data_IF_201866062324
#
_entry.id   IF_201866062324
#
_cell.length_a   1.000
_cell.length_b   1.000
_cell.length_c   1.000
_cell.angle_alpha   90.00
_cell.angle_beta   90.00
_cell.angle_gamma   90.00
#
_symmetry.space_group_name_H-M   'P 1'
#
loop_
_entity.id
_entity.type
_entity.pdbx_description
1 polymer ?
#
# COMPACT_ATOMS: atom_id res chain seq x y z
N UNK A 1 -61.37 67.22 14.63
CA UNK A 1 -61.59 66.00 15.44
C UNK A 1 -60.98 65.22 14.24
N UNK A 2 -60.28 64.40 14.66
CA UNK A 2 -60.12 62.30 13.97
C UNK A 2 -59.20 63.06 12.65
N UNK A 3 -58.81 61.85 12.20
CA UNK A 3 -57.72 60.93 13.05
C UNK A 3 -56.22 60.75 11.73
N UNK A 4 -55.25 60.33 12.74
CA UNK A 4 -54.00 60.10 11.98
C UNK A 4 -53.66 58.56 10.86
N UNK A 5 -52.64 58.82 10.60
CA UNK A 5 -52.36 57.58 9.88
C UNK A 5 -51.37 57.63 8.90
N UNK A 6 -49.67 57.93 9.75
CA UNK A 6 -48.62 57.69 8.46
C UNK A 6 -48.38 56.61 8.64
N UNK A 7 -48.33 55.92 7.33
CA UNK A 7 -47.78 54.62 6.82
C UNK A 7 -45.98 54.27 7.10
N UNK A 8 -45.64 54.21 7.48
CA UNK A 8 -44.12 53.14 7.69
C UNK A 8 -44.03 51.86 6.78
N UNK A 9 -43.98 51.98 5.49
CA UNK A 9 -43.87 50.94 4.65
C UNK A 9 -41.99 50.59 5.38
N UNK A 10 -41.90 49.05 6.68
CA UNK A 10 -41.32 48.81 7.08
C UNK A 10 -40.58 48.09 5.85
N UNK A 11 -39.31 47.81 5.23
CA UNK A 11 -38.74 46.94 3.96
C UNK A 11 -38.20 45.72 5.07
N UNK A 12 -38.55 44.51 4.94
CA UNK A 12 -38.15 43.03 5.71
C UNK A 12 -36.79 43.11 5.24
N UNK A 13 -35.82 43.56 5.40
CA UNK A 13 -34.57 42.67 4.89
C UNK A 13 -34.35 40.81 5.06
N UNK A 14 -34.74 40.26 4.23
CA UNK A 14 -34.25 38.94 4.12
C UNK A 14 -33.06 38.47 4.00
N UNK A 15 -32.43 38.23 5.15
CA UNK A 15 -31.19 37.75 5.06
C UNK A 15 -31.35 36.36 5.07
N UNK A 16 -30.57 35.50 3.20
CA UNK A 16 -30.45 34.39 3.21
C UNK A 16 -29.27 34.13 3.93
N UNK A 17 -29.78 33.16 4.56
CA UNK A 17 -28.51 32.43 5.20
C UNK A 17 -28.40 31.18 4.42
N UNK A 18 -26.93 31.26 3.44
CA UNK A 18 -26.64 30.35 2.53
C UNK A 18 -25.69 29.31 3.62
N UNK A 19 -26.53 28.03 4.10
CA UNK A 19 -25.83 27.12 4.92
C UNK A 19 -25.10 26.64 3.66
N UNK A 20 -23.58 26.35 3.95
CA UNK A 20 -22.52 25.59 2.69
C UNK A 20 -23.19 24.40 4.11
N UNK A 21 -23.75 23.48 3.38
CA UNK A 21 -23.43 21.92 3.77
C UNK A 21 -21.77 21.75 3.71
N UNK A 22 -20.91 21.77 4.79
CA UNK A 22 -19.31 21.41 4.52
C UNK A 22 -20.01 20.00 4.50
N UNK A 23 -19.76 19.03 3.64
CA UNK A 23 -20.27 17.69 3.38
C UNK A 23 -18.49 17.49 3.87
N UNK A 24 -18.46 16.61 5.29
CA UNK A 24 -17.46 15.56 5.76
C UNK A 24 -17.42 14.94 5.00
N UNK A 25 -16.48 14.74 3.74
CA UNK A 25 -16.02 13.81 3.37
C UNK A 25 -15.43 12.25 4.21
N UNK A 26 -16.28 11.40 4.97
CA UNK A 26 -16.03 10.71 5.49
C UNK A 26 -14.54 9.78 5.02
N UNK A 27 -13.81 9.09 6.12
CA UNK A 27 -12.38 8.31 5.19
C UNK A 27 -12.91 7.34 4.81
N UNK A 28 -12.12 6.92 3.54
CA UNK A 28 -13.20 6.09 2.71
C UNK A 28 -13.04 4.58 3.72
N UNK A 29 -13.94 3.76 3.26
CA UNK A 29 -14.48 2.27 4.35
C UNK A 29 -13.66 1.17 3.39
N UNK A 30 -12.50 1.03 3.41
CA UNK A 30 -11.85 -0.50 3.48
C UNK A 30 -12.48 -1.70 3.90
N UNK A 31 -13.58 -1.32 4.51
CA UNK A 31 -14.44 -2.91 5.27
C UNK A 31 -14.35 -3.85 3.85
N UNK A 32 -14.48 -3.75 2.75
CA UNK A 32 -14.73 -5.20 1.91
C UNK A 32 -13.57 -5.41 1.66
N UNK A 33 -12.53 -4.30 1.28
CA UNK A 33 -11.16 -5.04 1.43
C UNK A 33 -10.89 -6.05 2.30
N UNK A 34 -10.82 -5.73 3.58
CA UNK A 34 -10.69 -6.32 4.91
C UNK A 34 -11.37 -7.56 4.85
N UNK A 35 -12.66 -7.87 4.37
CA UNK A 35 -13.12 -8.98 4.05
C UNK A 35 -12.46 -9.93 2.89
N UNK A 36 -12.13 -9.02 2.04
CA UNK A 36 -11.73 -10.08 0.77
C UNK A 36 -10.43 -10.59 0.95
N UNK A 37 -9.26 -9.85 1.79
CA UNK A 37 -8.15 -10.58 1.76
C UNK A 37 -8.38 -11.47 2.76
N UNK A 38 -9.08 -11.27 4.01
CA UNK A 38 -9.21 -12.21 4.87
C UNK A 38 -10.68 -14.15 4.12
N UNK A 39 -10.82 -13.92 3.28
CA UNK A 39 -11.33 -14.74 2.53
C UNK A 39 -10.51 -15.53 1.44
N UNK A 40 -9.64 -14.48 0.64
CA UNK A 40 -8.73 -15.50 -0.54
C UNK A 40 -7.46 -15.38 -0.19
N UNK A 41 -7.01 -15.12 0.80
CA UNK A 41 -5.35 -14.80 0.84
C UNK A 41 -5.12 -15.94 2.20
N UNK A 42 -4.50 -16.70 1.80
CA UNK A 42 -3.82 -17.87 2.11
C UNK A 42 -2.30 -18.11 2.38
N UNK A 43 -1.37 -19.19 3.29
CA UNK A 43 -0.47 -19.28 2.88
C UNK A 43 0.39 -20.08 2.47
N UNK A 44 1.03 -20.61 1.30
CA UNK A 44 1.55 -21.30 0.04
C UNK A 44 2.86 -21.19 0.73
N UNK A 45 3.22 -22.31 0.29
CA UNK A 45 5.30 -22.38 -0.15
C UNK A 45 5.64 -22.60 -1.91
N UNK A 46 6.04 -22.14 -1.86
CA UNK A 46 6.69 -22.60 -3.78
C UNK A 46 8.55 -22.06 -3.94
N UNK A 47 9.51 -23.24 -3.91
CA UNK A 47 10.77 -23.44 -4.31
C UNK A 47 11.08 -22.75 -2.83
N UNK A 48 10.34 -23.71 -1.75
CA UNK A 48 11.06 -23.50 -0.12
C UNK A 48 10.78 -21.82 0.48
N UNK A 49 10.28 -20.84 -0.55
CA UNK A 49 9.53 -19.62 0.03
C UNK A 49 8.07 -19.38 0.77
N UNK A 50 7.94 -19.54 1.96
CA UNK A 50 6.49 -18.95 2.20
C UNK A 50 6.19 -17.76 2.02
N UNK A 51 4.88 -17.88 1.60
CA UNK A 51 4.24 -16.34 1.09
C UNK A 51 2.66 -16.27 1.57
N UNK A 52 1.86 -15.39 1.56
CA UNK A 52 0.07 -15.48 1.44
C UNK A 52 0.10 -15.54 -0.07
N UNK A 53 -0.13 -16.05 -0.12
CA UNK A 53 -1.12 -16.65 -1.64
C UNK A 53 -2.29 -15.89 -2.03
N UNK A 54 -2.98 -15.27 -2.61
CA UNK A 54 -4.17 -14.61 -2.86
C UNK A 54 -4.74 -15.62 -4.17
N UNK A 55 -6.12 -16.27 -3.76
CA UNK A 55 -6.75 -16.84 -4.78
C UNK A 55 -7.36 -15.92 -5.85
N UNK A 56 -6.33 -15.43 -6.71
CA UNK A 56 -7.65 -14.97 -8.23
C UNK A 56 -8.48 -15.12 -8.81
N UNK A 57 -8.36 -16.61 -8.88
CA UNK A 57 -9.80 -17.08 -9.90
C UNK A 57 -11.15 -16.67 -8.91
N UNK A 58 -11.14 -16.92 -7.82
CA UNK A 58 -12.19 -16.38 -7.03
C UNK A 58 -12.28 -15.41 -6.99
N UNK A 59 -11.50 -14.02 -6.50
CA UNK A 59 -11.28 -12.91 -6.26
C UNK A 59 -11.75 -12.12 -7.65
N UNK A 60 -11.79 -12.53 -8.53
CA UNK A 60 -11.94 -11.68 -9.71
C UNK A 60 -13.62 -11.98 -10.38
N UNK A 61 -14.33 -13.45 -9.48
CA UNK A 61 -15.62 -13.64 -9.35
C UNK A 61 -16.73 -12.89 -8.82
N UNK A 62 -15.52 -12.13 -7.82
CA UNK A 62 -16.99 -11.62 -6.18
C UNK A 62 -16.63 -10.24 -6.75
N UNK A 63 -18.23 -10.43 -6.58
CA UNK A 63 -18.81 -8.76 -6.86
C UNK A 63 -18.45 -7.75 -5.55
N UNK A 64 -18.49 -8.10 -4.85
CA UNK A 64 -17.43 -6.93 -3.60
C UNK A 64 -16.58 -6.35 -3.67
N UNK A 65 -15.63 -7.37 -4.94
CA UNK A 65 -14.21 -7.32 -5.42
C UNK A 65 -14.30 -5.78 -6.49
N UNK A 66 -15.18 -5.74 -7.23
CA UNK A 66 -15.53 -5.28 -8.56
C UNK A 66 -16.15 -3.74 -7.98
N UNK A 67 -17.15 -4.22 -6.86
CA UNK A 67 -17.88 -2.77 -5.90
C UNK A 67 -16.86 -2.08 -5.62
N UNK A 68 -16.13 -2.78 -4.51
CA UNK A 68 -14.96 -1.85 -3.65
C UNK A 68 -13.82 -0.84 -4.82
N UNK A 69 -13.94 -1.33 -6.07
CA UNK A 69 -12.84 -0.99 -7.32
C UNK A 69 -13.40 -0.12 -8.14
N UNK A 70 -15.16 0.13 -8.03
CA UNK A 70 -16.02 1.05 -8.92
C UNK A 70 -16.18 2.49 -7.64
N UNK A 71 -16.59 1.95 -6.47
CA UNK A 71 -16.25 2.75 -4.96
C UNK A 71 -15.11 3.88 -4.71
N UNK A 72 -13.38 3.39 -5.38
CA UNK A 72 -12.44 4.08 -5.68
C UNK A 72 -12.58 5.34 -6.42
N UNK A 73 -13.32 5.33 -7.71
CA UNK A 73 -13.13 6.09 -8.96
C UNK A 73 -14.10 7.27 -8.30
N UNK A 74 -14.92 7.32 -7.42
CA UNK A 74 -15.73 7.92 -7.04
C UNK A 74 -15.75 9.22 -5.80
N UNK A 75 -14.55 8.28 -5.42
CA UNK A 75 -13.89 8.92 -3.99
C UNK A 75 -13.22 10.18 -3.87
N UNK A 76 -13.97 11.12 -3.05
CA UNK A 76 -13.26 12.47 -3.03
C UNK A 76 -12.09 12.31 -1.72
N UNK A 77 -10.58 12.61 -2.78
CA UNK A 77 -9.50 12.71 -2.15
C UNK A 77 -9.37 13.56 -0.89
N UNK A 78 -10.53 14.96 -0.88
CA UNK A 78 -10.16 15.95 0.19
C UNK A 78 -10.25 15.71 1.86
N UNK A 79 -10.70 14.61 1.36
CA UNK A 79 -10.80 14.23 3.23
C UNK A 79 -9.92 13.88 3.56
N UNK A 80 -8.66 12.96 3.07
CA UNK A 80 -7.30 12.17 3.48
C UNK A 80 -6.39 13.89 3.81
N UNK A 81 -7.20 14.44 5.22
CA UNK A 81 -6.20 15.41 6.07
C UNK A 81 -4.71 15.14 6.16
N UNK A 82 -4.69 14.18 7.07
CA UNK A 82 -3.26 13.74 7.90
C UNK A 82 -2.30 12.74 7.10
N UNK A 83 -1.31 12.79 7.25
CA UNK A 83 0.05 11.99 6.99
C UNK A 83 -0.76 10.53 6.78
N UNK A 84 -0.45 10.18 8.09
CA UNK A 84 -1.01 8.73 7.80
C UNK A 84 -2.55 8.47 7.34
N UNK A 85 -3.78 9.15 7.38
CA UNK A 85 -4.84 8.83 6.52
C UNK A 85 -4.56 8.76 5.43
N UNK A 86 -3.41 9.57 4.63
CA UNK A 86 -2.56 9.26 2.78
C UNK A 86 -2.44 8.55 3.12
N UNK A 87 -1.17 7.93 4.16
CA UNK A 87 -0.34 6.82 3.65
C UNK A 87 -1.16 5.29 3.81
N UNK A 88 -2.20 5.48 4.48
CA UNK A 88 -3.46 4.10 5.12
C UNK A 88 -4.13 3.83 3.54
N UNK A 89 -4.18 5.23 2.87
CA UNK A 89 -5.71 5.12 2.26
C UNK A 89 -4.27 4.55 0.93
N UNK A 90 -3.08 5.22 0.81
CA UNK A 90 -2.81 4.87 -1.13
C UNK A 90 -2.23 3.54 -0.63
N UNK A 91 -1.72 3.09 0.26
CA UNK A 91 -0.97 1.65 0.91
C UNK A 91 -2.30 0.58 -0.01
N UNK A 92 -3.24 0.95 0.92
CA UNK A 92 -4.76 -0.38 0.41
C UNK A 92 -5.37 -0.07 -0.74
N UNK A 93 -5.20 0.88 -1.19
CA UNK A 93 -4.98 1.65 -2.70
C UNK A 93 -4.25 0.71 -4.27
N UNK A 94 -2.82 0.90 -3.37
CA UNK A 94 -1.99 0.41 -4.06
C UNK A 94 -2.27 -1.27 -4.24
N UNK A 95 -2.60 -2.31 -2.74
CA UNK A 95 -2.78 -3.18 -2.49
C UNK A 95 -3.75 -3.59 -3.45
N UNK A 96 -5.03 -3.36 -3.45
CA UNK A 96 -6.05 -3.61 -3.90
C UNK A 96 -6.50 -3.94 -5.73
N UNK A 97 -5.21 -2.52 -6.54
CA UNK A 97 -5.14 -1.79 -7.55
C UNK A 97 -4.15 -2.94 -8.09
N UNK A 98 -3.18 -3.45 -7.61
CA UNK A 98 -2.17 -4.62 -7.91
C UNK A 98 -3.26 -5.79 -7.98
N UNK A 99 -3.50 -6.69 -6.75
CA UNK A 99 -4.78 -7.39 -7.06
C UNK A 99 -5.83 -7.22 -8.37
N UNK A 100 -6.26 -6.43 -8.64
CA UNK A 100 -6.83 -6.36 -9.94
C UNK A 100 -6.20 -6.35 -11.39
N UNK A 101 -5.08 -5.50 -11.12
CA UNK A 101 -3.95 -5.97 -12.24
C UNK A 101 -3.45 -7.35 -12.44
N UNK A 102 -3.79 -8.35 -11.21
CA UNK A 102 -3.70 -9.75 -11.82
C UNK A 102 -4.85 -10.20 -12.45
N UNK A 103 -5.95 -9.84 -11.81
CA UNK A 103 -7.65 -10.47 -11.67
C UNK A 103 -7.73 -10.31 -13.32
N UNK A 104 -7.44 -8.96 -13.50
CA UNK A 104 -7.97 -8.35 -15.31
C UNK A 104 -6.97 -9.16 -16.61
N UNK A 105 -6.36 -10.11 -16.16
CA UNK A 105 -4.90 -10.28 -16.64
C UNK A 105 -4.96 -12.28 -16.34
N UNK A 106 -5.66 -12.56 -15.65
CA UNK A 106 -5.61 -13.65 -14.92
C UNK A 106 -6.40 -14.60 -16.00
N UNK A 107 -5.63 -15.91 -16.68
CA UNK A 107 -4.51 -16.45 -16.04
C UNK A 107 -3.35 -16.35 -16.23
N UNK A 108 -2.03 -16.06 -15.38
CA UNK A 108 -0.56 -15.70 -15.97
C UNK A 108 0.28 -16.13 -15.25
N UNK A 109 1.50 -16.38 -15.40
CA UNK A 109 2.53 -17.10 -14.80
C UNK A 109 3.12 -16.20 -13.59
N UNK A 110 3.23 -14.80 -14.31
CA UNK A 110 4.04 -14.05 -13.62
C UNK A 110 3.82 -12.68 -13.64
N UNK A 111 3.83 -11.54 -12.86
CA UNK A 111 3.32 -10.36 -12.99
C UNK A 111 4.01 -9.69 -14.07
N UNK A 112 5.45 -9.99 -14.43
CA UNK A 112 5.82 -9.77 -15.37
C UNK A 112 5.41 -10.08 -16.84
N UNK A 113 4.15 -10.87 -16.86
CA UNK A 113 3.54 -11.37 -18.42
C UNK A 113 2.73 -10.19 -18.58
N UNK A 114 2.22 -9.66 -17.47
CA UNK A 114 1.34 -7.74 -17.80
C UNK A 114 1.98 -7.20 -18.75
N UNK A 115 3.31 -6.60 -18.35
CA UNK A 115 4.06 -5.91 -18.75
C UNK A 115 4.88 -6.33 -20.00
N UNK A 116 5.46 -5.41 -21.42
CA UNK A 116 6.01 -6.21 -22.08
C UNK A 116 7.45 -5.08 -21.09
N UNK A 117 8.74 -4.94 -22.22
CA UNK A 117 9.91 -4.75 -22.17
C UNK A 117 9.77 -2.89 -21.91
N UNK A 118 9.24 -2.61 -23.04
CA UNK A 118 8.73 -0.81 -23.27
C UNK A 118 7.90 -0.63 -22.56
N UNK A 119 7.10 -1.00 -21.81
CA UNK A 119 5.90 -0.71 -21.13
C UNK A 119 6.13 -1.95 -19.63
N UNK A 120 6.45 -1.83 -18.57
CA UNK A 120 6.39 -2.76 -17.47
C UNK A 120 4.84 -1.95 -16.65
N UNK A 121 4.50 -3.16 -16.45
CA UNK A 121 3.04 -3.38 -15.71
C UNK A 121 3.23 -2.48 -15.02
N UNK A 122 3.81 -1.94 -13.96
CA UNK A 122 3.32 -0.58 -13.35
C UNK A 122 3.59 0.49 -13.95
N UNK A 123 3.52 0.51 -15.26
CA UNK A 123 3.19 1.88 -16.09
C UNK A 123 1.67 1.94 -16.58
N UNK A 124 1.59 0.51 -16.85
CA UNK A 124 -0.59 0.50 -17.06
C UNK A 124 -1.41 1.14 -16.01
N UNK A 125 -2.09 1.78 -16.71
CA UNK A 125 -3.32 1.98 -15.98
C UNK A 125 -4.07 0.76 -15.52
N UNK A 126 -3.87 1.02 -14.11
CA UNK A 126 -4.66 -0.10 -13.18
C UNK A 126 -6.03 -0.07 -12.57
N UNK A 127 -6.33 1.26 -12.61
CA UNK A 127 -7.74 1.91 -12.41
C UNK A 127 -7.99 3.31 -12.27
N UNK A 128 -9.31 3.79 -11.61
CA UNK A 128 -9.30 4.97 -11.50
C UNK A 128 -9.43 4.97 -10.03
N UNK A 129 -8.87 6.67 -9.39
CA UNK A 129 -9.03 6.74 -7.70
C UNK A 129 -9.21 8.49 -7.97
N UNK A 130 -10.44 8.67 -7.25
CA UNK A 130 -10.92 10.28 -7.43
C UNK A 130 -10.93 10.78 -8.82
N UNK A 131 -11.55 10.05 -9.42
CA UNK A 131 -11.45 10.98 -10.75
C UNK A 131 -10.34 10.91 -11.62
N UNK A 132 -9.28 10.28 -11.20
CA UNK A 132 -8.38 10.11 -12.16
C UNK A 132 -7.41 9.02 -12.70
N UNK A 133 -7.20 8.65 -13.67
CA UNK A 133 -6.55 7.53 -14.21
C UNK A 133 -4.92 7.23 -13.45
N UNK A 134 -4.91 6.14 -12.44
CA UNK A 134 -3.70 6.22 -11.93
C UNK A 134 -3.02 4.41 -12.32
N UNK A 135 -1.50 4.26 -12.23
CA UNK A 135 -0.90 3.35 -12.51
C UNK A 135 -0.27 2.95 -11.30
N UNK A 136 0.05 1.94 -11.09
CA UNK A 136 1.24 1.46 -9.88
C UNK A 136 2.22 1.90 -9.21
N UNK A 137 2.78 2.40 -10.56
CA UNK A 137 3.82 3.44 -10.61
C UNK A 137 3.74 4.81 -10.30
N UNK A 138 2.58 5.26 -10.26
CA UNK A 138 2.03 6.46 -9.90
C UNK A 138 1.81 6.97 -8.60
N UNK A 139 1.48 5.62 -8.13
CA UNK A 139 1.17 5.78 -6.44
C UNK A 139 2.26 5.00 -5.23
N UNK A 140 3.29 4.31 -6.15
CA UNK A 140 4.32 4.47 -5.70
C UNK A 140 5.54 5.65 -5.36
N UNK A 141 5.78 6.14 -6.46
CA UNK A 141 6.64 6.37 -6.79
C UNK A 141 6.34 8.53 -6.65
N UNK A 142 5.28 8.83 -6.78
CA UNK A 142 4.92 10.54 -7.14
C UNK A 142 4.25 10.35 -6.23
N UNK A 143 3.32 9.64 -5.34
CA UNK A 143 2.47 9.40 -3.74
C UNK A 143 3.56 8.94 -2.77
N UNK A 144 3.75 7.68 -2.88
CA UNK A 144 3.79 7.54 -1.54
C UNK A 144 5.54 7.38 -1.02
N UNK A 145 6.51 7.31 -1.83
CA UNK A 145 7.67 7.60 -2.16
C UNK A 145 7.87 8.72 -1.61
N UNK A 146 7.16 10.02 -1.74
CA UNK A 146 7.17 11.60 -1.51
C UNK A 146 6.57 11.79 -0.15
N UNK A 147 6.34 10.85 0.66
CA UNK A 147 5.99 10.96 1.83
C UNK A 147 6.97 10.23 2.88
N UNK A 148 8.40 9.88 2.02
CA UNK A 148 9.35 9.92 3.22
C UNK A 148 9.06 8.96 4.27
N UNK A 149 8.48 7.36 3.78
CA UNK A 149 7.67 6.39 4.44
C UNK A 149 8.87 5.30 3.77
N UNK A 150 9.94 4.38 4.53
CA UNK A 150 10.40 3.48 3.79
C UNK A 150 9.68 2.18 4.53
N UNK A 151 9.11 2.29 5.24
CA UNK A 151 8.31 0.85 5.51
C UNK A 151 6.91 0.53 4.58
N UNK A 152 6.98 1.78 3.43
CA UNK A 152 5.85 1.24 2.29
C UNK A 152 6.27 0.07 1.55
N UNK A 153 7.39 -0.19 1.26
CA UNK A 153 8.36 -0.92 0.27
C UNK A 153 8.19 -2.59 0.92
N UNK A 154 7.41 -2.43 2.48
CA UNK A 154 7.23 -4.19 2.38
C UNK A 154 5.37 -3.74 3.21
N UNK A 155 5.23 -2.80 2.76
CA UNK A 155 3.79 -2.49 3.11
C UNK A 155 2.51 -3.22 1.41
N UNK A 156 3.46 -2.37 0.45
CA UNK A 156 2.96 -2.73 -0.59
C UNK A 156 3.50 -4.08 -1.79
N UNK A 157 2.42 -4.24 -2.36
CA UNK A 157 2.51 -6.19 -2.94
C UNK A 157 2.58 -5.75 -3.86
N UNK A 158 3.53 -6.27 -4.92
CA UNK A 158 3.73 -6.31 -6.06
C UNK A 158 3.29 -7.66 -6.76
N UNK A 159 2.39 -8.72 -6.14
CA UNK A 159 1.81 -9.43 -6.47
C UNK A 159 2.68 -11.28 -7.24
N UNK A 160 3.81 -10.40 -6.79
CA UNK A 160 5.01 -12.10 -6.78
C UNK A 160 5.14 -12.82 -5.88
N UNK A 161 5.89 -14.30 -5.95
CA UNK A 161 6.26 -15.15 -4.84
C UNK A 161 7.03 -14.29 -3.14
N UNK A 162 8.17 -13.38 -3.77
CA UNK A 162 9.52 -12.80 -3.57
C UNK A 162 8.95 -11.61 -2.96
N UNK A 163 7.82 -10.91 -2.82
CA UNK A 163 7.07 -9.88 -2.37
C UNK A 163 7.11 -9.99 -1.15
N UNK A 164 6.65 -9.06 -0.55
CA UNK A 164 6.11 -9.12 0.89
C UNK A 164 4.89 -9.85 1.33
N UNK A 165 4.19 -10.21 2.21
CA UNK A 165 3.43 -10.98 2.18
C UNK A 165 2.17 -9.82 2.42
N UNK A 166 1.09 -9.83 1.37
CA UNK A 166 -0.02 -9.00 1.50
C UNK A 166 -0.80 -9.37 3.17
N UNK A 167 -0.91 -7.75 3.35
CA UNK A 167 -1.68 -7.72 4.73
C UNK A 167 -2.96 -8.60 4.80
N UNK A 168 -3.45 -9.78 5.62
CA UNK A 168 -5.13 -10.20 5.86
C UNK A 168 -5.58 -9.31 7.07
N UNK A 169 -5.22 -7.86 6.57
CA UNK A 169 -6.05 -6.73 7.61
C UNK A 169 -5.62 -5.54 6.54
N UNK A 170 -6.75 -4.50 6.67
CA UNK A 170 -6.73 -2.89 6.20
C UNK A 170 -5.41 -2.60 6.50
N UNK A 171 -4.43 -1.82 6.35
CA UNK A 171 -3.98 -0.60 7.17
C UNK A 171 -5.20 0.68 7.18
N UNK A 172 -5.03 1.16 8.45
CA UNK A 172 -5.77 2.35 8.87
C UNK A 172 -4.98 3.77 9.78
N UNK A 173 -5.37 4.82 9.64
CA UNK A 173 -4.35 5.68 10.33
C UNK A 173 -4.25 5.97 11.81
N UNK A 174 -4.92 5.35 12.41
CA UNK A 174 -4.94 5.07 13.72
C UNK A 174 -3.72 3.80 14.10
N UNK A 175 -3.74 3.04 13.12
CA UNK A 175 -3.10 1.66 14.00
C UNK A 175 -1.45 1.71 12.70
N UNK A 176 -1.81 2.63 11.69
CA UNK A 176 -0.39 2.49 10.67
C UNK A 176 0.83 2.28 11.08
N UNK A 177 1.57 2.83 12.00
CA UNK A 177 2.71 2.82 12.96
C UNK A 177 3.00 1.69 13.07
N UNK A 178 2.01 1.14 13.84
CA UNK A 178 2.42 -0.31 14.67
C UNK A 178 2.10 -1.74 13.41
N UNK A 179 1.42 -1.43 12.53
CA UNK A 179 0.88 -2.68 11.57
C UNK A 179 2.99 -2.45 10.30
N UNK A 180 2.96 -0.91 9.66
CA UNK A 180 4.09 -1.04 9.29
C UNK A 180 5.64 -1.64 9.88
N UNK A 181 5.70 -1.38 11.22
CA UNK A 181 7.13 -2.15 12.00
C UNK A 181 6.56 -3.52 11.98
N UNK A 182 5.22 -3.90 12.50
CA UNK A 182 4.81 -5.50 12.22
C UNK A 182 5.08 -6.29 10.96
N UNK A 183 5.15 -5.04 9.47
CA UNK A 183 5.40 -5.90 8.28
C UNK A 183 6.81 -5.98 8.19
N UNK A 184 7.52 -5.01 8.34
CA UNK A 184 9.20 -5.18 8.29
C UNK A 184 9.49 -5.64 8.80
N UNK A 185 8.88 -6.62 10.23
CA UNK A 185 9.30 -7.59 11.28
C UNK A 185 9.43 -8.76 10.56
N UNK A 186 8.18 -9.30 9.79
CA UNK A 186 7.89 -9.99 9.20
C UNK A 186 8.45 -10.10 8.21
N UNK A 187 8.33 -9.61 7.10
CA UNK A 187 9.41 -9.20 6.41
C UNK A 187 10.53 -9.89 6.41
N UNK A 188 11.44 -9.44 7.37
CA UNK A 188 13.11 -9.44 7.33
C UNK A 188 12.93 -11.36 8.27
N UNK A 189 12.22 -11.65 8.53
CA UNK A 189 11.97 -12.81 9.45
C UNK A 189 11.70 -13.70 8.55
N UNK A 190 11.19 -13.64 7.23
CA UNK A 190 10.78 -14.27 5.68
C UNK A 190 11.65 -15.40 5.20
N UNK A 191 11.62 -16.34 5.82
CA UNK A 191 12.71 -17.15 4.87
C UNK A 191 12.48 -17.82 3.42
N UNK A 192 13.65 -17.16 2.55
CA UNK A 192 13.85 -17.10 1.49
C UNK A 192 14.03 -15.89 0.33
N UNK A 193 12.86 -14.75 0.98
CA UNK A 193 13.12 -13.59 0.61
C UNK A 193 13.17 -12.31 1.45
N UNK A 194 12.99 -12.45 2.66
CA UNK A 194 13.70 -10.95 4.02
C UNK A 194 15.08 -10.91 4.14
N UNK A 195 15.47 -11.63 5.03
CA UNK A 195 16.68 -11.40 5.36
C UNK A 195 17.56 -12.65 5.87
N UNK A 196 18.98 -13.02 5.50
CA UNK A 196 19.21 -13.95 5.88
C UNK A 196 20.83 -13.85 6.25
N UNK A 197 21.57 -14.41 7.54
CA UNK A 197 22.43 -13.80 8.23
C UNK A 197 23.52 -15.23 7.46
N UNK A 198 24.52 -14.91 7.22
CA UNK A 198 25.38 -16.14 7.03
C UNK A 198 27.03 -15.43 7.91
N UNK A 199 26.79 -15.73 9.17
CA UNK A 199 28.45 -15.46 10.20
C UNK A 199 29.19 -15.74 9.60
N UNK A 200 29.43 -16.79 9.14
CA UNK A 200 30.57 -18.10 8.75
C UNK A 200 31.63 -16.92 7.35
N UNK A 201 30.79 -16.58 6.43
CA UNK A 201 31.48 -15.50 5.49
C UNK A 201 31.54 -14.04 5.38
N UNK A 202 30.85 -14.02 6.37
CA UNK A 202 30.48 -12.05 7.13
C UNK A 202 29.45 -11.29 6.21
N UNK A 203 28.24 -11.95 5.99
CA UNK A 203 28.00 -11.91 4.64
C UNK A 203 26.07 -11.41 5.57
N UNK A 204 25.13 -10.56 4.82
CA UNK A 204 23.83 -10.19 5.15
C UNK A 204 23.47 -10.61 3.80
N UNK A 205 22.68 -11.43 3.63
CA UNK A 205 21.66 -11.66 2.30
C UNK A 205 20.35 -10.85 2.38
N UNK A 206 20.04 -9.92 1.68
CA UNK A 206 18.68 -9.16 1.73
C UNK A 206 17.81 -9.42 0.64
N UNK A 207 16.61 -8.76 0.35
CA UNK A 207 15.41 -8.75 -0.59
C UNK A 207 16.41 -7.94 -1.66
N UNK A 208 16.09 -8.08 -2.43
CA UNK A 208 16.30 -7.09 -3.58
C UNK A 208 15.47 -6.08 -3.71
N UNK A 209 14.57 -5.70 -3.15
CA UNK A 209 13.68 -4.12 -2.61
C UNK A 209 14.88 -3.31 -1.96
N UNK A 210 15.50 -3.90 -0.91
CA UNK A 210 16.56 -3.20 -0.67
C UNK A 210 17.61 -3.04 -1.05
N UNK A 211 17.80 -3.80 -2.59
CA UNK A 211 18.60 -2.77 -3.63
C UNK A 211 18.17 -1.66 -4.15
N UNK A 212 16.78 -2.19 -4.66
CA UNK A 212 15.83 -1.35 -5.68
C UNK A 212 15.83 -0.12 -4.86
N UNK A 213 15.60 0.11 -3.87
CA UNK A 213 15.02 1.27 -3.14
C UNK A 213 15.82 2.09 -1.99
N UNK A 214 17.21 1.29 -2.07
CA UNK A 214 18.53 1.80 -1.26
C UNK A 214 18.24 3.36 -0.61
N UNK A 215 17.77 4.19 -1.55
CA UNK A 215 18.05 5.22 -1.41
C UNK A 215 16.94 6.34 -0.46
N UNK A 216 15.88 5.13 -0.68
CA UNK A 216 14.47 5.72 0.41
C UNK A 216 15.24 5.44 2.12
N UNK A 217 15.93 4.59 2.36
CA UNK A 217 16.54 4.30 3.77
C UNK A 217 17.57 5.18 3.52
N UNK A 218 18.69 5.82 3.09
CA UNK A 218 19.68 6.74 3.07
C UNK A 218 19.71 8.09 4.11
N UNK A 219 18.76 8.49 4.20
CA UNK A 219 18.65 9.82 5.22
C UNK A 219 17.99 9.23 6.49
N UNK A 220 18.02 7.76 6.97
CA UNK A 220 17.84 6.68 8.57
C UNK A 220 19.31 6.52 7.91
N UNK A 221 20.27 6.43 7.73
CA UNK A 221 21.87 6.34 7.68
C UNK A 221 21.90 4.63 6.66
N UNK A 222 20.70 4.62 5.95
CA UNK A 222 20.91 3.43 4.55
C UNK A 222 20.55 2.15 5.63
N UNK A 223 20.82 1.13 4.51
CA UNK A 223 19.89 -0.02 4.80
C UNK A 223 19.73 -0.99 6.07
N UNK A 224 21.26 -1.55 6.12
CA UNK A 224 21.56 -2.09 7.23
C UNK A 224 21.13 -1.48 8.79
N UNK A 225 21.72 0.16 8.96
CA UNK A 225 21.29 0.85 9.96
C UNK A 225 19.93 0.54 10.29
N UNK A 226 18.76 0.90 9.36
CA UNK A 226 17.55 0.92 8.96
C UNK A 226 16.78 -0.62 9.82
N UNK A 227 16.94 -1.47 9.09
CA UNK A 227 16.71 -2.39 9.41
C UNK A 227 16.89 -3.05 10.62
N UNK A 228 18.02 -2.31 11.31
CA UNK A 228 18.41 -2.85 12.63
C UNK A 228 17.93 -3.25 13.78
N UNK A 229 17.02 -1.72 13.87
CA UNK A 229 15.79 -1.63 14.33
C UNK A 229 15.01 -3.02 14.68
N UNK A 230 14.71 -3.81 13.51
CA UNK A 230 13.74 -4.63 13.45
C UNK A 230 14.04 -6.25 13.45
N UNK A 231 15.59 -6.10 14.16
CA UNK A 231 16.08 -7.47 14.23
C UNK A 231 16.72 -7.71 15.66
N UNK A 232 17.11 -9.19 16.01
CA UNK A 232 17.61 -9.22 17.54
C UNK A 232 18.66 -8.08 17.83
N UNK A 233 19.11 -8.42 19.01
CA UNK A 233 19.65 -7.66 19.49
C UNK A 233 21.27 -7.77 18.90
N UNK A 234 21.22 -9.46 18.73
CA UNK A 234 22.47 -10.40 18.32
C UNK A 234 22.65 -9.65 16.71
N UNK A 235 21.54 -10.22 16.25
CA UNK A 235 21.60 -9.94 14.36
C UNK A 235 22.62 -8.22 14.23
N UNK A 236 21.38 -7.72 14.76
CA UNK A 236 21.82 -6.32 15.43
C UNK A 236 23.32 -6.27 15.22
N UNK A 237 23.79 -6.46 16.24
CA UNK A 237 25.35 -6.49 16.48
C UNK A 237 26.09 -7.08 15.20
N UNK A 238 25.60 -7.84 14.00
CA UNK A 238 26.05 -8.80 12.96
C UNK A 238 26.42 -7.26 11.89
N UNK A 239 24.68 -7.26 11.91
CA UNK A 239 24.66 -6.04 11.11
C UNK A 239 25.66 -4.72 10.91
N UNK A 240 25.77 -4.01 12.15
CA UNK A 240 26.47 -3.02 12.46
C UNK A 240 27.70 -3.00 12.14
N UNK A 241 28.61 -4.38 11.77
CA UNK A 241 29.74 -4.55 11.65
C UNK A 241 30.69 -4.03 10.47
N UNK A 242 31.36 -2.93 10.30
CA UNK A 242 31.45 -2.46 8.99
C UNK A 242 31.98 -3.49 8.06
N UNK A 243 32.82 -4.14 8.28
CA UNK A 243 33.25 -5.13 7.40
C UNK A 243 32.17 -6.55 6.24
N UNK A 244 30.69 -6.35 7.03
CA UNK A 244 29.94 -7.17 6.76
C UNK A 244 29.51 -7.31 5.30
N UNK A 245 29.52 -7.96 4.51
CA UNK A 245 29.16 -7.99 2.80
C UNK A 245 27.76 -8.12 2.73
N UNK A 246 27.15 -6.91 2.23
CA UNK A 246 25.78 -7.28 1.97
C UNK A 246 25.91 -8.21 0.27
N UNK A 247 24.93 -8.80 -0.02
CA UNK A 247 24.53 -9.68 -1.22
C UNK A 247 22.98 -9.73 -1.25
N UNK A 248 22.35 -9.92 -1.99
CA UNK A 248 21.00 -9.65 -1.92
C UNK A 248 20.29 -11.19 -2.36
N UNK A 249 18.89 -11.98 -2.26
CA UNK A 249 18.96 -12.78 -2.69
C UNK A 249 17.85 -12.83 -3.89
N UNK A 250 17.60 -14.37 -4.15
CA UNK A 250 17.19 -14.56 -5.64
C UNK A 250 15.68 -14.10 -5.84
N UNK A 251 15.12 -13.21 -6.61
CA UNK A 251 13.58 -12.79 -6.57
C UNK A 251 12.88 -13.47 -7.21
N UNK A 252 11.81 -14.34 -6.76
CA UNK A 252 10.99 -14.89 -8.00
C UNK A 252 9.60 -14.73 -8.13
N UNK A 253 9.73 -14.73 -9.06
CA UNK A 253 8.86 -13.48 -9.82
C UNK A 253 7.59 -13.99 -10.47
N UNK A 254 7.40 -15.43 -9.96
CA UNK A 254 6.16 -15.95 -10.52
C UNK A 254 4.80 -15.20 -9.76
N UNK A 255 3.89 -14.98 -9.61
CA UNK A 255 2.41 -14.44 -9.35
C UNK A 255 2.67 -15.27 -8.00
N UNK A 256 2.23 -14.36 -6.58
CA UNK A 256 2.20 -15.12 -5.74
C UNK A 256 0.41 -15.67 -5.79
N UNK A 257 -0.25 -16.55 -7.00
CA UNK A 257 -1.41 -16.95 -7.10
C UNK A 257 -1.58 -18.47 -6.21
N UNK A 258 -3.01 -18.82 -6.16
CA UNK A 258 -3.02 -20.17 -5.34
C UNK A 258 -4.28 -20.96 -6.37
#
# INVERSE_FOLDING_TARGET
MKNTGWYLQSAVLAVFFVFSFCSNSEAFDFSDWGALVKKYVAPKTLAGVRFNAIDYASLKKDPVFSGLVARLESYSLASLESRESKLSFWINVYNILAAKMITDHYPIKSIKDVGSFFKPVWKRVAGTVGGKERTLNDIEHEILRKMNEPRIHVAIVCASVSCPDLRQEVYSAGKLNEQLDDQMEKFLRSPGKGMKLDERKNRVYLSSIFKWFAEDFASRGGVLKYIGQYVTAEERKVLNNSKIKISYLDYNWEINGR
#
